data_IF_626185771978
#
_entry.id   IF_626185771978
#
_cell.length_a   1.000
_cell.length_b   1.000
_cell.length_c   1.000
_cell.angle_alpha   90.00
_cell.angle_beta   90.00
_cell.angle_gamma   90.00
#
_symmetry.space_group_name_H-M   'P 1'
#
loop_
_entity.id
_entity.type
_entity.pdbx_description
1 polymer ?
#
# COMPACT_ATOMS: atom_id res chain seq x y z
N UNK A 1 62.81 22.82 45.51
CA UNK A 1 61.24 22.84 45.14
C UNK A 1 61.02 23.86 44.01
N UNK A 2 60.05 23.23 43.56
CA UNK A 2 58.72 23.71 42.72
C UNK A 2 58.84 24.74 41.57
N UNK A 3 58.94 23.75 39.89
CA UNK A 3 57.73 23.87 38.93
C UNK A 3 57.26 25.25 38.37
N UNK A 4 57.38 25.81 37.74
CA UNK A 4 56.67 25.00 36.35
C UNK A 4 57.08 24.94 34.91
N UNK A 5 57.03 24.42 34.24
CA UNK A 5 56.90 24.16 32.85
C UNK A 5 55.77 24.28 31.85
N UNK A 6 55.70 24.82 31.18
CA UNK A 6 54.02 24.90 30.59
C UNK A 6 54.52 23.30 29.44
N UNK A 7 52.88 22.75 29.60
CA UNK A 7 52.84 21.65 28.12
C UNK A 7 51.81 22.09 27.73
N UNK A 8 51.35 22.59 26.70
CA UNK A 8 49.85 22.72 26.10
C UNK A 8 49.79 21.15 25.59
N UNK A 9 48.77 20.15 25.95
CA UNK A 9 48.46 18.97 26.01
C UNK A 9 47.02 19.56 24.66
N UNK A 10 47.16 19.98 23.53
CA UNK A 10 46.23 19.65 22.59
C UNK A 10 46.32 18.29 22.10
N UNK A 11 45.28 17.98 22.93
CA UNK A 11 44.87 16.35 22.80
C UNK A 11 43.48 16.85 21.32
N UNK A 12 44.34 16.26 20.32
CA UNK A 12 42.60 16.21 19.18
C UNK A 12 41.69 15.33 19.82
N UNK A 13 40.20 15.08 19.93
CA UNK A 13 39.72 14.42 19.70
C UNK A 13 39.97 13.21 18.85
N UNK A 14 40.00 12.13 19.02
CA UNK A 14 40.44 10.97 18.07
C UNK A 14 38.64 10.00 17.85
N UNK A 15 38.27 9.93 16.73
CA UNK A 15 36.92 9.87 16.35
C UNK A 15 37.36 8.20 17.16
N UNK A 16 35.67 8.16 17.68
CA UNK A 16 35.10 7.03 18.13
C UNK A 16 34.79 5.82 17.16
N UNK A 17 35.70 5.15 16.42
CA UNK A 17 35.08 4.39 15.52
C UNK A 17 34.68 3.15 16.66
N UNK A 18 33.28 3.66 17.21
CA UNK A 18 32.44 2.44 17.56
C UNK A 18 31.56 1.82 16.54
N UNK A 19 31.73 1.12 15.28
CA UNK A 19 31.06 0.62 15.18
C UNK A 19 30.34 -0.72 15.24
N UNK A 20 29.41 -1.32 15.84
CA UNK A 20 28.36 -2.31 16.15
C UNK A 20 26.94 -1.89 15.29
N UNK A 21 26.78 -2.37 14.25
CA UNK A 21 25.56 -2.65 13.43
C UNK A 21 24.48 -3.10 14.22
N UNK A 22 23.67 -2.62 13.86
CA UNK A 22 21.83 -2.72 14.59
C UNK A 22 21.69 -3.56 13.21
N UNK A 23 22.10 -4.98 13.54
CA UNK A 23 21.50 -6.09 12.97
C UNK A 23 19.70 -6.31 13.31
N UNK A 24 19.59 -4.86 11.90
CA UNK A 24 18.29 -5.15 11.88
C UNK A 24 17.67 -6.61 11.04
N UNK A 25 18.06 -7.33 10.77
CA UNK A 25 17.60 -7.69 9.63
C UNK A 25 16.43 -9.18 9.80
N UNK A 26 15.95 -9.15 10.91
CA UNK A 26 14.93 -9.98 11.82
C UNK A 26 13.52 -8.77 11.49
N UNK A 27 13.67 -7.71 11.83
CA UNK A 27 12.34 -6.31 11.64
C UNK A 27 11.97 -6.46 9.88
N UNK A 28 13.25 -5.65 8.74
CA UNK A 28 12.98 -5.68 7.95
C UNK A 28 12.32 -6.53 7.40
N UNK A 29 12.35 -7.80 7.38
CA UNK A 29 12.45 -9.29 6.56
C UNK A 29 11.27 -9.48 6.97
N UNK A 30 10.70 -9.35 8.23
CA UNK A 30 9.15 -10.04 8.56
C UNK A 30 7.92 -8.93 7.50
N UNK A 31 8.74 -7.43 7.73
CA UNK A 31 7.27 -6.37 7.14
C UNK A 31 7.63 -6.67 5.86
N UNK A 32 8.85 -6.93 5.06
CA UNK A 32 8.65 -7.08 3.66
C UNK A 32 7.94 -8.43 3.30
N UNK A 33 7.34 -9.66 4.14
CA UNK A 33 7.18 -10.89 3.65
C UNK A 33 5.74 -10.19 4.08
N UNK A 34 5.35 -9.77 4.84
CA UNK A 34 4.12 -8.91 5.22
C UNK A 34 3.22 -8.15 3.95
N UNK A 35 4.13 -7.33 4.06
CA UNK A 35 3.98 -6.28 2.76
C UNK A 35 3.56 -7.49 0.95
N UNK A 36 4.21 -8.07 0.89
CA UNK A 36 4.52 -9.10 -0.25
C UNK A 36 3.19 -9.59 -0.08
N UNK A 37 2.56 -10.05 1.10
CA UNK A 37 1.24 -10.87 0.94
C UNK A 37 0.05 -10.04 1.14
N UNK A 38 0.51 -8.64 1.51
CA UNK A 38 -0.69 -7.65 1.39
C UNK A 38 -1.01 -7.75 0.27
N UNK A 39 0.08 -7.17 -0.58
CA UNK A 39 0.38 -7.11 -2.01
C UNK A 39 -0.55 -8.10 -2.66
N UNK A 40 -0.24 -9.54 -2.76
CA UNK A 40 -1.11 -10.20 -3.34
C UNK A 40 -2.19 -10.49 -3.01
N UNK A 41 -2.94 -10.53 -1.61
CA UNK A 41 -3.74 -10.49 -1.20
C UNK A 41 -4.83 -9.61 -2.18
N UNK A 42 -4.48 -8.68 -2.19
CA UNK A 42 -4.86 -7.73 -2.39
C UNK A 42 -5.34 -7.44 -3.99
N UNK A 43 -4.17 -8.41 -4.70
CA UNK A 43 -4.41 -8.35 -5.82
C UNK A 43 -5.38 -9.55 -6.34
N UNK A 44 -5.50 -10.34 -5.69
CA UNK A 44 -5.88 -11.43 -5.57
C UNK A 44 -7.76 -10.61 -5.24
N UNK A 45 -7.81 -10.84 -4.15
CA UNK A 45 -9.34 -9.85 -4.27
C UNK A 45 -9.68 -8.94 -5.79
N UNK A 46 -8.99 -8.00 -6.23
CA UNK A 46 -9.26 -7.04 -7.19
C UNK A 46 -9.58 -7.68 -8.76
N UNK A 47 -8.78 -9.19 -9.01
CA UNK A 47 -8.97 -9.74 -10.48
C UNK A 47 -10.24 -10.44 -9.80
N UNK A 48 -10.34 -11.00 -8.59
CA UNK A 48 -11.73 -11.58 -8.52
C UNK A 48 -12.97 -10.43 -8.80
N UNK A 49 -12.71 -9.55 -8.02
CA UNK A 49 -13.89 -8.62 -8.23
C UNK A 49 -14.17 -7.89 -9.19
N UNK A 50 -13.12 -7.55 -9.54
CA UNK A 50 -13.55 -6.34 -11.59
C UNK A 50 -14.49 -7.22 -12.13
N UNK A 51 -14.60 -8.49 -12.56
CA UNK A 51 -15.52 -9.10 -13.78
C UNK A 51 -16.92 -8.90 -13.01
N UNK A 52 -17.07 -9.56 -11.58
CA UNK A 52 -18.47 -9.12 -11.11
C UNK A 52 -19.11 -8.12 -11.09
N UNK A 53 -18.08 -7.27 -10.75
CA UNK A 53 -18.95 -5.49 -10.98
C UNK A 53 -18.93 -5.48 -11.78
N UNK A 54 -18.38 -5.26 -12.97
CA UNK A 54 -18.49 -5.03 -14.42
C UNK A 54 -19.83 -5.75 -15.19
N UNK A 55 -19.95 -7.39 -14.62
CA UNK A 55 -21.12 -7.72 -15.10
C UNK A 55 -22.29 -7.13 -14.15
N UNK A 56 -22.65 -6.86 -13.12
CA UNK A 56 -23.75 -6.77 -12.38
C UNK A 56 -23.95 -5.40 -13.05
N UNK A 57 -22.76 -4.40 -13.21
CA UNK A 57 -23.59 -3.27 -13.71
C UNK A 57 -23.96 -2.89 -14.92
N UNK A 58 -23.16 -4.36 -15.96
CA UNK A 58 -24.26 -4.41 -17.17
C UNK A 58 -25.55 -5.45 -17.27
N UNK A 59 -25.66 -6.02 -16.02
CA UNK A 59 -27.29 -6.19 -15.86
C UNK A 59 -28.31 -5.33 -15.86
N UNK A 60 -27.61 -4.68 -14.60
CA UNK A 60 -28.64 -3.34 -14.31
C UNK A 60 -29.00 -2.72 -14.80
N UNK A 61 -28.01 -2.56 -16.14
CA UNK A 61 -28.20 -1.60 -17.28
C UNK A 61 -29.24 -2.32 -18.24
N UNK A 62 -29.03 -3.33 -18.44
CA UNK A 62 -30.23 -3.99 -18.80
C UNK A 62 -31.43 -3.79 -18.42
N UNK A 63 -31.43 -4.09 -17.27
CA UNK A 63 -32.57 -3.97 -16.42
C UNK A 63 -33.26 -2.62 -16.72
N UNK A 64 -32.83 -1.69 -16.31
CA UNK A 64 -33.15 0.05 -16.56
C UNK A 64 -33.53 -0.32 -17.97
N UNK A 65 -33.37 -0.49 -18.93
CA UNK A 65 -33.91 -0.61 -20.35
C UNK A 65 -35.37 -1.41 -20.26
N UNK A 66 -35.65 -2.19 -19.38
CA UNK A 66 -37.08 -2.77 -19.42
C UNK A 66 -38.13 -2.31 -18.47
N UNK A 67 -37.83 -2.01 -17.49
CA UNK A 67 -38.50 -1.15 -16.75
C UNK A 67 -39.28 0.09 -16.71
N UNK A 68 -40.72 0.44 -16.48
CA UNK A 68 -41.14 1.33 -16.47
C UNK A 68 -40.57 2.62 -16.13
N UNK A 69 -40.27 4.11 -16.58
CA UNK A 69 -39.53 5.59 -16.12
C UNK A 69 -40.21 5.71 -14.31
N UNK A 70 -41.09 5.60 -13.94
CA UNK A 70 -41.76 6.14 -12.97
C UNK A 70 -42.20 4.86 -11.77
N UNK A 71 -41.44 3.73 -12.36
CA UNK A 71 -41.89 2.63 -11.08
C UNK A 71 -40.86 2.73 -10.25
N UNK A 72 -41.10 1.67 -9.05
CA UNK A 72 -40.49 1.64 -7.68
C UNK A 72 -39.81 1.20 -8.30
N UNK A 73 -39.34 -0.16 -9.21
CA UNK A 73 -38.63 -1.09 -9.35
C UNK A 73 -37.23 -0.60 -10.06
N UNK A 74 -37.32 1.00 -10.98
CA UNK A 74 -36.45 1.52 -11.47
C UNK A 74 -35.83 2.31 -10.58
N UNK A 75 -36.43 2.94 -9.36
CA UNK A 75 -35.62 3.35 -8.23
C UNK A 75 -34.71 2.58 -7.18
N UNK A 76 -35.15 1.34 -6.90
CA UNK A 76 -33.84 -0.03 -6.24
C UNK A 76 -32.95 -0.62 -7.42
N UNK A 77 -33.31 -0.26 -8.92
CA UNK A 77 -32.26 -0.38 -9.86
C UNK A 77 -31.31 0.83 -9.97
N UNK A 78 -31.46 2.06 -9.76
CA UNK A 78 -30.52 2.99 -10.01
C UNK A 78 -29.91 3.50 -8.35
N UNK A 79 -30.38 3.08 -7.16
CA UNK A 79 -29.72 2.85 -6.05
C UNK A 79 -28.74 1.42 -5.63
N UNK A 80 -29.55 0.27 -6.32
CA UNK A 80 -28.26 -0.93 -6.66
C UNK A 80 -26.86 0.08 -7.80
N UNK A 81 -27.19 0.72 -8.60
CA UNK A 81 -26.47 1.25 -9.27
C UNK A 81 -25.45 1.71 -9.28
N UNK A 82 -25.80 3.14 -8.44
CA UNK A 82 -24.66 3.81 -7.26
C UNK A 82 -24.15 2.89 -6.27
N UNK A 83 -24.93 1.61 -6.00
CA UNK A 83 -23.82 0.65 -4.29
C UNK A 83 -22.79 -0.03 -5.47
N UNK A 84 -22.90 -0.38 -6.67
CA UNK A 84 -21.87 -0.90 -7.89
C UNK A 84 -20.87 0.11 -8.09
N UNK A 85 -21.39 1.31 -8.62
CA UNK A 85 -20.26 2.39 -8.73
C UNK A 85 -19.43 2.57 -7.68
N UNK A 86 -19.92 2.95 -6.49
CA UNK A 86 -19.42 3.37 -5.14
C UNK A 86 -17.95 1.77 -4.88
N UNK A 87 -18.55 0.41 -5.27
CA UNK A 87 -17.61 -0.92 -5.00
C UNK A 87 -16.79 -0.64 -6.05
N UNK A 88 -17.02 -0.37 -7.58
CA UNK A 88 -15.83 -0.24 -8.28
C UNK A 88 -14.98 0.70 -7.98
N UNK A 89 -15.18 1.90 -7.50
CA UNK A 89 -14.21 2.59 -7.03
C UNK A 89 -13.48 2.34 -5.52
N UNK A 90 -14.04 1.66 -4.97
CA UNK A 90 -13.44 0.81 -3.58
C UNK A 90 -12.24 0.15 -4.01
N UNK A 91 -12.52 -0.51 -5.36
CA UNK A 91 -11.33 -1.80 -6.07
C UNK A 91 -10.41 -0.94 -6.57
N UNK A 92 -10.97 0.08 -7.55
CA UNK A 92 -9.98 0.93 -8.22
C UNK A 92 -9.28 1.33 -7.05
N UNK A 93 -9.31 2.15 -5.73
CA UNK A 93 -8.31 2.53 -4.59
C UNK A 93 -7.21 1.42 -4.35
N UNK A 94 -8.12 -0.17 -4.29
CA UNK A 94 -7.15 -1.22 -3.42
C UNK A 94 -6.35 -1.49 -4.60
N UNK A 95 -6.00 -1.41 -6.16
CA UNK A 95 -5.58 -1.10 -7.38
C UNK A 95 -4.45 -0.20 -7.44
N UNK A 96 -4.67 0.91 -6.86
CA UNK A 96 -3.61 1.89 -6.56
C UNK A 96 -2.75 1.47 -5.50
N UNK A 97 -3.69 1.22 -4.19
CA UNK A 97 -2.79 0.59 -3.06
C UNK A 97 -2.04 -0.78 -3.37
N UNK A 98 -2.12 -1.60 -4.01
CA UNK A 98 -1.65 -3.04 -4.56
C UNK A 98 -0.60 -2.49 -5.38
N UNK A 99 -0.63 -1.56 -6.03
CA UNK A 99 0.46 -0.84 -7.59
C UNK A 99 1.75 -0.55 -6.30
N UNK A 100 1.47 0.61 -5.25
CA UNK A 100 1.63 1.20 -4.64
C UNK A 100 3.22 0.23 -3.67
N UNK A 101 2.64 -1.05 -3.30
CA UNK A 101 3.17 -1.66 -2.16
C UNK A 101 4.27 -2.72 -3.31
N UNK A 102 3.76 -2.44 -4.57
CA UNK A 102 4.98 -4.02 -5.54
C UNK A 102 5.65 -2.63 -5.73
N UNK A 103 5.91 -1.17 -6.49
CA UNK A 103 6.52 -0.22 -6.78
C UNK A 103 7.73 -0.19 -5.43
N UNK A 104 7.68 -0.35 -3.93
CA UNK A 104 8.20 0.10 -2.72
C UNK A 104 9.15 -1.16 -2.65
N UNK A 105 8.42 -2.34 -2.75
CA UNK A 105 9.00 -4.03 -3.05
C UNK A 105 10.43 -3.09 -3.97
N UNK A 106 9.99 -3.25 -5.05
CA UNK A 106 10.95 -2.99 -6.05
C UNK A 106 11.80 -2.55 -6.27
N UNK A 107 11.89 -0.88 -5.27
CA UNK A 107 12.81 0.24 -5.07
C UNK A 107 13.73 -0.90 -3.98
N UNK A 108 13.42 -1.43 -3.14
CA UNK A 108 13.86 -2.30 -1.97
C UNK A 108 15.26 -3.12 -2.19
N UNK A 109 14.78 -3.99 -3.72
CA UNK A 109 15.05 -4.72 -4.51
C UNK A 109 16.66 -4.63 -4.83
N UNK A 110 16.19 -3.49 -6.10
CA UNK A 110 17.49 -3.06 -6.68
C UNK A 110 18.47 -2.30 -5.82
N UNK A 111 18.15 -1.49 -4.70
CA UNK A 111 18.78 -0.78 -3.45
C UNK A 111 19.80 -1.54 -2.57
N UNK A 112 19.64 -2.82 -2.96
CA UNK A 112 20.82 -3.85 -2.45
C UNK A 112 21.36 -4.76 -3.44
#
# INVERSE_FOLDING_TARGET
>A
MVKSANNHNNKKPTPQKNGKFFNNNGAGNHNYKRLLSMGKLSMDIINKLYNPIDATNRFLNLALQTVEEDSQSRQFILESKSGIREMHALVKRLDGYAKGIEKEINKNIISK
#
